data_IF_593579395005
#
_entry.id   IF_593579395005
#
_cell.length_a   1.000
_cell.length_b   1.000
_cell.length_c   1.000
_cell.angle_alpha   90.00
_cell.angle_beta   90.00
_cell.angle_gamma   90.00
#
_symmetry.space_group_name_H-M   'P 1'
#
loop_
_entity.id
_entity.type
_entity.pdbx_description
1 polymer ?
#
# COMPACT_ATOMS: atom_id res chain seq x y z
N UNK A 1 10.17 2.01 -9.03
CA UNK A 1 10.79 2.31 -7.84
C UNK A 1 11.26 1.38 -6.69
N UNK A 2 12.51 0.47 -6.82
CA UNK A 2 12.97 -0.67 -6.10
C UNK A 2 12.47 -0.46 -4.91
N UNK A 3 12.08 -2.03 -3.98
CA UNK A 3 12.02 -1.96 -2.57
C UNK A 3 11.93 -0.98 -1.81
N UNK A 4 13.79 -0.29 -1.83
CA UNK A 4 14.59 -0.02 -0.98
C UNK A 4 14.74 1.39 -0.74
N UNK A 5 14.01 2.19 -2.09
CA UNK A 5 13.80 3.46 -1.94
C UNK A 5 12.42 3.70 -1.82
N UNK A 6 11.86 2.78 -1.87
CA UNK A 6 10.45 3.14 -1.51
C UNK A 6 10.32 3.54 0.44
N UNK A 7 10.87 2.39 0.86
CA UNK A 7 10.65 1.83 2.26
C UNK A 7 11.72 3.61 2.64
N UNK A 8 12.67 4.14 2.00
CA UNK A 8 13.17 5.20 3.03
C UNK A 8 12.42 6.61 2.29
N UNK A 9 11.55 6.98 1.65
CA UNK A 9 11.07 7.38 1.40
C UNK A 9 9.87 7.88 2.21
N UNK A 10 9.12 6.58 2.69
CA UNK A 10 8.18 6.14 3.71
C UNK A 10 8.76 6.72 5.15
N UNK A 11 9.61 5.78 5.29
CA UNK A 11 10.57 5.64 6.58
C UNK A 11 10.60 7.35 7.24
N UNK A 12 11.23 8.36 5.80
CA UNK A 12 11.24 9.74 6.19
C UNK A 12 10.13 10.46 6.40
N UNK A 13 8.56 10.05 6.52
CA UNK A 13 7.27 10.81 7.11
C UNK A 13 7.32 10.48 8.69
N UNK A 14 7.30 11.80 9.11
CA UNK A 14 6.97 12.50 10.73
C UNK A 14 6.41 11.52 11.22
N UNK A 15 5.33 10.74 10.51
CA UNK A 15 4.50 9.83 11.49
C UNK A 15 3.96 8.62 11.06
N UNK A 16 5.53 8.47 10.85
CA UNK A 16 6.01 6.63 10.78
C UNK A 16 6.97 6.56 11.59
N UNK A 17 6.39 5.30 12.51
CA UNK A 17 7.54 4.94 13.20
C UNK A 17 8.56 3.56 12.80
N UNK A 18 8.04 3.05 11.75
CA UNK A 18 8.85 1.68 11.19
C UNK A 18 7.97 1.37 9.60
N UNK A 19 8.82 1.22 9.22
CA UNK A 19 8.54 0.06 7.76
C UNK A 19 9.08 -1.15 7.86
N UNK A 20 8.02 -2.00 7.35
CA UNK A 20 8.39 -3.44 6.85
C UNK A 20 8.68 -3.63 5.46
N UNK A 21 9.88 -4.83 5.09
CA UNK A 21 9.42 -5.04 4.15
C UNK A 21 9.08 -6.51 3.77
N UNK A 22 7.72 -6.62 3.44
CA UNK A 22 7.33 -8.41 3.45
C UNK A 22 8.17 -9.19 2.82
N UNK A 23 7.90 -10.62 3.19
CA UNK A 23 8.85 -11.94 2.86
C UNK A 23 8.35 -12.26 1.79
N UNK A 24 7.49 -11.91 1.09
CA UNK A 24 7.27 -12.06 -0.57
C UNK A 24 8.44 -12.44 -1.54
N UNK A 25 8.77 -13.32 -2.22
CA UNK A 25 9.18 -13.73 -2.86
C UNK A 25 9.20 -13.17 -4.57
N UNK A 26 9.74 -13.09 -5.31
CA UNK A 26 10.04 -12.74 -6.69
C UNK A 26 8.84 -13.21 -7.28
N UNK A 27 8.00 -12.90 -8.33
CA UNK A 27 7.20 -13.28 -9.21
C UNK A 27 6.26 -14.43 -8.25
N UNK A 28 5.72 -14.30 -7.02
CA UNK A 28 4.87 -14.84 -6.37
C UNK A 28 3.58 -14.30 -6.35
N UNK A 29 2.37 -15.03 -6.58
CA UNK A 29 1.07 -15.08 -6.75
C UNK A 29 0.33 -14.45 -5.52
N UNK A 30 0.99 -14.73 -4.77
CA UNK A 30 0.06 -14.06 -3.28
C UNK A 30 0.68 -12.84 -3.01
N UNK A 31 -0.09 -11.73 -2.86
CA UNK A 31 -0.28 -10.25 -2.54
C UNK A 31 -0.87 -9.88 -1.84
N UNK A 32 -1.11 -10.69 -0.50
CA UNK A 32 -1.66 -10.78 0.52
C UNK A 32 -0.56 -9.97 1.70
N UNK A 33 -0.74 -9.23 2.67
CA UNK A 33 0.11 -9.21 3.87
C UNK A 33 -0.54 -10.19 5.02
N UNK A 34 -1.05 -11.35 4.69
CA UNK A 34 -1.74 -11.90 5.85
C UNK A 34 -0.76 -12.55 6.85
N UNK A 35 0.63 -13.19 6.78
CA UNK A 35 1.31 -13.54 6.69
C UNK A 35 2.04 -12.22 7.84
N UNK A 36 2.18 -11.17 7.70
CA UNK A 36 3.12 -10.27 8.26
C UNK A 36 1.92 -9.28 9.44
N UNK A 37 0.97 -9.39 9.09
CA UNK A 37 0.02 -9.33 9.82
C UNK A 37 -0.32 -10.28 11.42
N UNK A 38 -0.17 -11.46 11.45
CA UNK A 38 0.11 -12.67 12.24
C UNK A 38 1.53 -12.52 12.92
N UNK A 39 2.33 -12.15 12.40
CA UNK A 39 4.18 -11.47 12.90
C UNK A 39 3.47 -10.74 13.57
N UNK A 40 2.77 -9.26 13.11
CA UNK A 40 2.75 -8.00 13.76
C UNK A 40 1.24 -7.92 14.86
N UNK A 41 0.64 -8.87 14.62
CA UNK A 41 -0.10 -8.09 15.79
C UNK A 41 -0.87 -6.61 16.16
N UNK A 42 -1.16 -6.30 15.22
CA UNK A 42 -1.32 -4.57 15.42
C UNK A 42 -2.93 -4.76 16.34
N UNK A 43 -3.15 -3.22 16.85
CA UNK A 43 -4.50 -3.21 17.24
C UNK A 43 -5.20 -3.16 16.19
N UNK A 44 -4.91 -2.34 15.11
CA UNK A 44 -5.86 -1.73 13.66
C UNK A 44 -4.85 -2.13 12.73
N UNK A 45 -5.58 -2.39 11.68
CA UNK A 45 -5.39 -2.36 10.00
C UNK A 45 -6.27 -1.46 9.30
N UNK A 46 -4.97 -0.32 9.03
CA UNK A 46 -5.90 0.92 8.31
C UNK A 46 -5.50 0.63 6.68
N UNK A 47 -6.04 0.53 5.99
CA UNK A 47 -6.75 0.56 4.45
C UNK A 47 -7.22 2.40 4.15
N UNK A 48 -6.41 2.73 3.51
CA UNK A 48 -7.02 3.59 2.61
C UNK A 48 -7.23 4.32 1.66
N UNK A 49 -7.64 5.29 0.96
CA UNK A 49 -8.55 5.43 -0.44
C UNK A 49 -9.53 4.97 -0.83
N UNK A 50 -9.22 4.47 -2.15
CA UNK A 50 -9.76 3.30 -2.96
C UNK A 50 -9.78 1.97 -2.32
N UNK A 51 -9.32 1.43 -1.44
CA UNK A 51 -9.37 0.03 -0.69
C UNK A 51 -10.47 0.23 0.54
N UNK A 52 -10.88 -1.28 0.28
CA UNK A 52 -12.13 -1.60 1.10
C UNK A 52 -11.61 -2.94 0.91
N UNK A 53 -12.95 -3.75 1.69
CA UNK A 53 -12.79 -5.45 2.43
C UNK A 53 -13.24 -6.14 1.35
N UNK A 54 -14.19 -5.54 0.34
CA UNK A 54 -14.23 -6.08 -0.91
C UNK A 54 -13.55 -6.39 -1.87
N UNK A 55 -12.55 -5.39 -2.31
CA UNK A 55 -11.47 -5.31 -3.07
C UNK A 55 -10.21 -5.45 -2.34
N UNK A 56 -9.56 -5.95 -1.16
CA UNK A 56 -8.48 -6.71 -0.35
C UNK A 56 -8.37 -8.14 -0.09
N UNK A 57 -6.98 -8.68 -0.57
CA UNK A 57 -7.15 -10.07 -0.24
C UNK A 57 -8.26 -10.76 0.80
N UNK A 58 -9.12 -11.69 0.95
CA UNK A 58 -9.81 -11.87 2.20
C UNK A 58 -9.42 -12.25 3.54
N UNK A 59 -8.16 -12.82 3.35
CA UNK A 59 -7.31 -13.09 4.46
C UNK A 59 -7.11 -12.16 5.13
N UNK A 60 -7.15 -10.59 4.57
CA UNK A 60 -6.65 -9.61 5.53
C UNK A 60 -8.06 -8.98 6.62
N UNK A 61 -9.17 -9.13 5.65
CA UNK A 61 -9.98 -9.31 7.10
C UNK A 61 -10.54 -10.05 7.53
N UNK A 62 -10.49 -11.35 7.37
CA UNK A 62 -10.68 -12.74 8.30
C UNK A 62 -9.62 -12.96 9.08
N UNK A 63 -8.79 -12.40 9.27
CA UNK A 63 -7.90 -12.30 10.32
C UNK A 63 -8.02 -11.44 11.54
N UNK A 64 -8.85 -10.80 11.33
CA UNK A 64 -9.31 -9.82 12.49
C UNK A 64 -10.00 -10.95 13.54
N UNK A 65 -11.15 -11.98 13.14
CA UNK A 65 -11.54 -12.72 13.90
C UNK A 65 -10.62 -13.88 14.76
N UNK A 66 -9.40 -14.10 14.66
CA UNK A 66 -8.61 -14.76 15.17
C UNK A 66 -7.66 -14.08 16.21
N UNK A 67 -7.21 -12.38 14.89
CA UNK A 67 -6.01 -12.35 16.17
C UNK A 67 -6.37 -10.76 16.76
N UNK A 68 -7.42 -10.48 16.75
CA UNK A 68 -8.14 -9.81 17.09
C UNK A 68 -7.91 -8.17 16.78
N UNK A 69 -6.82 -7.84 15.73
CA UNK A 69 -6.68 -6.57 15.27
C UNK A 69 -8.62 -6.21 14.92
N UNK A 70 -8.28 -4.90 14.07
CA UNK A 70 -9.71 -3.78 13.28
C UNK A 70 -9.09 -3.51 12.34
N UNK A 71 -10.34 -4.33 11.52
CA UNK A 71 -9.76 -3.17 10.08
C UNK A 71 -10.49 -1.93 9.84
N UNK A 72 -9.63 -1.05 9.36
CA UNK A 72 -10.61 -0.01 9.50
C UNK A 72 -10.10 0.86 7.66
N UNK A 73 -11.47 0.98 7.06
CA UNK A 73 -11.20 1.11 5.74
C UNK A 73 -11.86 2.71 5.17
N UNK A 74 -11.52 3.30 3.80
CA UNK A 74 -11.45 4.66 3.35
C UNK A 74 -11.08 5.30 4.52
N UNK A 75 -9.32 5.02 4.75
CA UNK A 75 -8.58 6.19 5.73
C UNK A 75 -7.86 7.31 4.51
N UNK A 76 -8.92 8.54 4.98
CA UNK A 76 -8.50 9.60 3.41
C UNK A 76 -9.34 9.53 2.60
N UNK A 77 -8.93 10.47 1.45
CA UNK A 77 -9.24 10.52 0.09
C UNK A 77 -8.28 10.00 -0.68
N UNK A 78 -8.18 9.19 -2.11
CA UNK A 78 -7.41 8.77 -2.99
C UNK A 78 -7.03 10.37 -3.65
N UNK A 79 -6.33 10.88 -2.97
CA UNK A 79 -5.36 12.11 -3.92
C UNK A 79 -5.17 12.05 -5.40
N UNK A 80 -4.10 11.10 -5.09
CA UNK A 80 -3.68 10.56 -6.79
C UNK A 80 -3.13 9.18 -6.88
N UNK A 81 -2.02 9.20 -7.72
CA UNK A 81 -1.84 7.94 -8.05
C UNK A 81 -0.48 7.50 -8.92
N UNK A 82 0.72 7.00 -8.63
CA UNK A 82 1.92 6.78 -9.66
C UNK A 82 1.32 7.06 -11.10
N UNK A 83 0.14 6.21 -11.74
CA UNK A 83 0.14 6.41 -13.11
C UNK A 83 -0.86 7.61 -13.46
N UNK A 84 -1.54 8.49 -12.94
CA UNK A 84 -2.10 9.41 -12.86
C UNK A 84 -0.54 10.51 -13.26
N UNK A 85 0.41 10.04 -12.60
CA UNK A 85 1.33 11.15 -12.14
C UNK A 85 2.28 10.80 -13.43
N UNK A 86 2.48 10.04 -13.86
CA UNK A 86 3.30 9.18 -14.83
C UNK A 86 2.31 9.92 -16.27
N UNK A 87 1.12 9.46 -16.58
CA UNK A 87 0.45 9.64 -17.48
C UNK A 87 0.39 11.81 -17.71
N UNK A 88 0.46 12.29 -17.01
CA UNK A 88 0.39 13.49 -16.55
C UNK A 88 2.06 13.89 -17.24
N UNK A 89 3.19 12.94 -16.75
CA UNK A 89 4.27 13.72 -17.34
C UNK A 89 4.33 13.39 -18.64
N UNK A 90 4.21 12.30 -19.37
CA UNK A 90 4.32 12.13 -20.66
C UNK A 90 3.30 12.89 -21.29
N UNK A 91 2.28 12.97 -21.16
CA UNK A 91 1.81 14.02 -21.61
C UNK A 91 2.26 15.55 -22.02
N UNK A 92 2.84 16.11 -20.98
CA UNK A 92 3.94 17.01 -20.91
C UNK A 92 5.10 16.56 -21.90
N UNK A 93 5.89 16.08 -22.07
CA UNK A 93 6.76 15.59 -22.32
C UNK A 93 6.48 15.24 -23.77
N UNK A 94 5.30 14.62 -24.19
CA UNK A 94 4.97 14.63 -25.72
C UNK A 94 4.61 15.81 -26.40
N UNK A 95 3.37 16.71 -25.70
CA UNK A 95 3.38 17.76 -25.76
C UNK A 95 4.39 19.06 -26.06
N UNK A 96 5.26 19.13 -25.53
CA UNK A 96 6.57 20.04 -26.01
C UNK A 96 7.10 19.62 -26.84
N UNK A 97 7.09 18.73 -27.46
CA UNK A 97 7.91 18.12 -28.61
C UNK A 97 6.92 18.39 -30.19
N UNK A 98 6.25 19.07 -30.44
CA UNK A 98 5.50 19.36 -31.31
C UNK A 98 5.42 20.70 -31.81
N UNK A 99 6.46 21.52 -31.06
CA UNK A 99 6.75 22.69 -31.47
C UNK A 99 7.80 22.84 -32.07
#
# INVERSE_FOLDING_TARGET
MPQNERKKVIEALKPVDRVILTKHKPNTDDLSVCRELEEIKPDIFAQGGDRNVKNIPPCEVELQRTIGFKVVENVGRKIQSSSWLLEKYLKKAVGAKKD
#
